data_IF_264407266364
#
_entry.id   IF_264407266364
#
_cell.length_a   1.000
_cell.length_b   1.000
_cell.length_c   1.000
_cell.angle_alpha   90.00
_cell.angle_beta   90.00
_cell.angle_gamma   90.00
#
_symmetry.space_group_name_H-M   'P 1'
#
loop_
_entity.id
_entity.type
_entity.pdbx_description
1 polymer ?
#
# COMPACT_ATOMS: atom_id res chain seq x y z
N UNK A 1 -34.35 -22.41 54.09
CA UNK A 1 -34.85 -21.81 53.82
C UNK A 1 -34.34 -20.42 53.46
N UNK A 2 -33.41 -20.22 54.04
CA UNK A 2 -31.83 -18.94 53.82
C UNK A 2 -31.47 -19.23 52.75
N UNK A 3 -30.90 -20.01 51.90
CA UNK A 3 -30.32 -20.77 51.50
C UNK A 3 -30.91 -20.67 49.56
N UNK A 4 -32.45 -20.31 49.29
CA UNK A 4 -33.17 -20.66 48.36
C UNK A 4 -33.17 -19.13 47.72
N UNK A 5 -33.57 -18.24 49.02
CA UNK A 5 -33.27 -16.42 48.61
C UNK A 5 -31.74 -16.48 48.17
N UNK A 6 -31.20 -16.50 49.01
CA UNK A 6 -29.98 -16.15 48.26
C UNK A 6 -29.30 -16.86 47.28
N UNK A 7 -30.13 -17.74 46.47
CA UNK A 7 -29.37 -17.92 45.02
C UNK A 7 -30.80 -17.27 44.32
N UNK A 8 -31.67 -17.02 43.91
CA UNK A 8 -32.95 -16.35 43.81
C UNK A 8 -32.21 -15.13 43.57
N UNK A 9 -31.61 -14.11 44.75
CA UNK A 9 -31.17 -12.71 44.64
C UNK A 9 -29.76 -12.80 43.97
N UNK A 10 -28.79 -13.80 43.54
CA UNK A 10 -27.94 -13.48 42.69
C UNK A 10 -28.32 -13.75 41.15
N UNK A 11 -29.26 -15.07 40.99
CA UNK A 11 -29.82 -15.16 39.73
C UNK A 11 -30.72 -13.41 39.36
N UNK A 12 -31.39 -12.96 39.97
CA UNK A 12 -31.90 -11.54 39.91
C UNK A 12 -30.61 -10.51 39.38
N UNK A 13 -29.79 -10.52 40.05
CA UNK A 13 -28.45 -9.55 39.71
C UNK A 13 -27.78 -10.06 38.64
N UNK A 14 -27.36 -11.09 38.07
CA UNK A 14 -27.18 -11.86 37.33
C UNK A 14 -28.15 -11.19 35.79
N UNK A 15 -29.55 -11.50 35.96
CA UNK A 15 -30.50 -10.99 34.91
C UNK A 15 -30.26 -9.14 34.66
N UNK A 16 -30.19 -8.42 35.61
CA UNK A 16 -30.36 -7.15 36.06
C UNK A 16 -28.76 -6.84 35.25
N UNK A 17 -27.89 -7.42 35.29
CA UNK A 17 -26.49 -7.21 34.76
C UNK A 17 -26.16 -7.04 33.34
N UNK A 18 -27.01 -8.50 32.68
CA UNK A 18 -27.22 -8.93 31.57
C UNK A 18 -27.92 -8.04 30.78
N UNK A 19 -29.07 -7.29 31.17
CA UNK A 19 -29.89 -6.51 31.03
C UNK A 19 -29.38 -5.35 30.78
N UNK A 20 -28.68 -5.05 31.44
CA UNK A 20 -27.64 -3.62 31.70
C UNK A 20 -26.84 -3.32 30.60
N UNK A 21 -25.87 -4.52 30.11
CA UNK A 21 -25.07 -4.80 29.14
C UNK A 21 -25.47 -4.42 27.94
N UNK A 22 -26.83 -5.25 27.50
CA UNK A 22 -27.68 -5.25 26.63
C UNK A 22 -28.06 -4.04 26.07
N UNK A 23 -28.50 -3.08 27.14
CA UNK A 23 -29.05 -1.69 27.36
C UNK A 23 -28.06 -0.90 26.63
N UNK A 24 -27.23 -1.21 27.28
CA UNK A 24 -25.38 -0.15 27.03
C UNK A 24 -25.17 -0.45 25.51
N UNK A 25 -25.07 -1.45 25.31
CA UNK A 25 -24.68 -2.11 23.63
C UNK A 25 -25.73 -1.04 22.88
N UNK A 26 -27.15 -1.66 22.77
CA UNK A 26 -28.14 -1.31 22.13
C UNK A 26 -28.42 0.02 22.11
N UNK A 27 -27.50 1.00 23.20
CA UNK A 27 -27.61 2.55 23.18
C UNK A 27 -26.64 2.86 22.34
N UNK A 28 -25.44 2.12 22.40
CA UNK A 28 -24.43 2.27 21.71
C UNK A 28 -24.23 2.13 20.02
N UNK A 29 -25.09 1.08 19.25
CA UNK A 29 -25.54 0.95 18.23
C UNK A 29 -26.28 1.57 17.79
N UNK A 30 -27.64 2.13 18.34
CA UNK A 30 -28.39 3.60 18.19
C UNK A 30 -27.38 4.78 18.13
N UNK A 31 -26.28 4.95 18.99
CA UNK A 31 -25.59 6.32 18.71
C UNK A 31 -24.65 6.24 17.71
N UNK A 32 -24.09 5.09 17.25
CA UNK A 32 -23.55 4.66 15.89
C UNK A 32 -24.88 5.25 14.64
N UNK A 33 -25.68 4.59 14.80
CA UNK A 33 -26.59 4.68 13.63
C UNK A 33 -27.44 6.02 13.18
N UNK A 34 -27.02 6.95 14.66
CA UNK A 34 -27.36 8.33 14.52
C UNK A 34 -26.06 8.73 13.93
N UNK A 35 -24.87 8.38 14.05
CA UNK A 35 -23.54 9.37 13.63
C UNK A 35 -24.08 8.95 12.45
N UNK A 36 -24.16 7.74 11.46
CA UNK A 36 -24.53 7.06 9.85
C UNK A 36 -25.60 8.18 9.69
N UNK A 37 -26.60 8.80 10.44
CA UNK A 37 -27.44 8.86 9.37
C UNK A 37 -27.54 10.57 9.27
N UNK A 38 -26.37 11.16 10.36
CA UNK A 38 -25.82 12.28 9.95
C UNK A 38 -25.35 12.25 8.66
N UNK A 39 -23.81 11.45 8.88
CA UNK A 39 -23.12 11.66 7.53
C UNK A 39 -23.57 11.71 6.45
N UNK A 40 -24.83 10.39 6.41
CA UNK A 40 -25.73 10.59 5.31
C UNK A 40 -26.45 12.13 4.71
N UNK A 41 -27.37 12.76 6.09
CA UNK A 41 -28.17 13.92 5.44
C UNK A 41 -27.31 15.30 5.45
N UNK A 42 -26.28 15.05 5.98
CA UNK A 42 -24.68 16.20 5.17
C UNK A 42 -24.36 15.84 3.84
N UNK A 43 -24.18 14.64 3.30
CA UNK A 43 -23.53 14.08 1.93
C UNK A 43 -24.71 14.22 1.35
N UNK A 44 -25.93 14.07 1.56
CA UNK A 44 -27.25 14.32 1.04
C UNK A 44 -27.42 16.08 0.44
N UNK A 45 -27.20 16.59 1.57
CA UNK A 45 -27.41 18.16 1.56
C UNK A 45 -26.06 18.95 0.52
N UNK A 46 -24.81 18.05 0.38
CA UNK A 46 -23.39 18.54 -0.17
C UNK A 46 -23.94 17.84 -1.60
N UNK A 47 -24.46 17.05 -2.11
CA UNK A 47 -25.00 16.51 -3.54
C UNK A 47 -26.08 17.24 -3.94
N UNK A 48 -27.16 18.09 -2.99
CA UNK A 48 -27.95 18.88 -3.61
C UNK A 48 -27.48 20.55 -3.88
N UNK A 49 -26.72 20.99 -3.43
CA UNK A 49 -26.07 21.93 -3.87
C UNK A 49 -25.14 21.89 -4.75
N UNK A 50 -24.43 21.19 -5.05
CA UNK A 50 -23.55 20.01 -6.63
C UNK A 50 -24.29 20.46 -7.20
N UNK A 51 -25.49 19.59 -7.73
CA UNK A 51 -27.17 19.75 -8.37
C UNK A 51 -27.58 20.99 -8.92
N UNK A 52 -27.68 22.13 -7.65
CA UNK A 52 -28.14 22.76 -7.92
C UNK A 52 -27.26 23.97 -9.14
N UNK A 53 -25.62 24.16 -8.48
CA UNK A 53 -24.55 24.67 -9.22
C UNK A 53 -24.77 24.11 -10.40
N UNK A 54 -24.91 23.01 -10.73
CA UNK A 54 -24.63 22.45 -12.56
C UNK A 54 -26.45 22.62 -12.77
N UNK A 55 -26.88 22.97 -12.48
CA UNK A 55 -28.39 23.18 -12.92
C UNK A 55 -28.22 24.67 -13.40
N UNK A 56 -28.19 25.92 -12.56
CA UNK A 56 -27.19 27.15 -12.56
C UNK A 56 -26.61 27.30 -13.39
N UNK A 57 -25.39 26.64 -13.98
CA UNK A 57 -24.08 26.47 -15.28
C UNK A 57 -25.09 26.37 -16.10
N UNK A 58 -25.43 24.82 -16.18
CA UNK A 58 -26.20 24.82 -17.48
C UNK A 58 -27.31 25.83 -17.97
N UNK A 59 -28.07 26.99 -17.20
CA UNK A 59 -29.02 27.75 -17.47
C UNK A 59 -28.24 28.71 -18.18
N UNK A 60 -27.04 29.10 -17.40
CA UNK A 60 -26.53 29.96 -18.40
C UNK A 60 -25.18 29.91 -19.18
N UNK A 61 -25.04 28.79 -19.50
CA UNK A 61 -24.82 28.08 -21.09
C UNK A 61 -25.67 28.52 -22.11
N UNK A 62 -27.37 27.68 -21.34
CA UNK A 62 -28.27 27.72 -22.62
C UNK A 62 -28.40 29.26 -22.95
N UNK A 63 -28.17 30.26 -21.62
CA UNK A 63 -28.53 31.63 -22.59
C UNK A 63 -27.51 32.33 -23.30
N UNK A 64 -26.27 32.01 -22.54
CA UNK A 64 -25.28 32.23 -24.15
C UNK A 64 -25.43 31.73 -25.09
N UNK A 65 -25.95 30.29 -25.41
CA UNK A 65 -26.07 29.66 -26.69
C UNK A 65 -26.97 30.33 -27.51
N UNK A 66 -28.47 30.71 -26.36
CA UNK A 66 -29.37 31.71 -27.48
C UNK A 66 -29.02 32.38 -27.56
N UNK A 67 -28.62 33.59 -27.28
CA UNK A 67 -27.97 35.24 -27.06
C UNK A 67 -26.99 35.01 -28.58
N UNK A 68 -26.02 33.94 -28.62
CA UNK A 68 -25.34 33.55 -29.84
C UNK A 68 -25.76 32.62 -31.14
N UNK A 69 -27.06 32.15 -31.22
CA UNK A 69 -27.71 31.79 -32.23
C UNK A 69 -28.53 32.81 -32.75
N UNK A 70 -29.27 33.87 -31.48
CA UNK A 70 -29.85 35.52 -32.23
C UNK A 70 -28.52 35.96 -33.02
N UNK A 71 -27.88 36.13 -32.40
CA UNK A 71 -26.53 37.26 -33.29
C UNK A 71 -26.13 36.45 -34.49
N UNK A 72 -26.11 35.32 -34.78
CA UNK A 72 -25.97 34.63 -35.56
C UNK A 72 -26.85 34.81 -37.22
N UNK A 73 -28.37 34.62 -36.50
CA UNK A 73 -29.27 35.10 -37.33
C UNK A 73 -29.42 36.70 -37.71
N UNK A 74 -29.36 37.49 -37.07
CA UNK A 74 -28.87 38.73 -37.09
C UNK A 74 -28.14 39.16 -37.76
N UNK A 75 -27.01 38.54 -38.01
CA UNK A 75 -25.54 38.83 -39.21
C UNK A 75 -26.28 37.97 -40.55
N UNK A 76 -26.62 36.69 -40.62
CA UNK A 76 -27.70 36.28 -41.83
C UNK A 76 -28.36 36.77 -42.97
N UNK A 77 -29.18 37.33 -41.49
CA UNK A 77 -30.41 38.81 -42.17
C UNK A 77 -30.00 39.22 -42.86
N UNK A 78 -28.60 40.57 -42.25
CA UNK A 78 -28.04 41.47 -43.17
C UNK A 78 -27.29 41.16 -44.11
N UNK A 79 -26.46 40.32 -44.01
CA UNK A 79 -25.56 39.49 -45.23
C UNK A 79 -26.66 39.35 -46.36
N UNK A 80 -27.92 39.24 -46.55
CA UNK A 80 -29.16 38.94 -47.21
C UNK A 80 -29.73 39.88 -47.60
N UNK A 81 -30.13 40.49 -47.18
CA UNK A 81 -30.05 42.48 -46.95
C UNK A 81 -29.11 43.25 -48.05
N UNK A 82 -27.77 43.04 -47.51
CA UNK A 82 -26.57 43.31 -48.29
C UNK A 82 -26.41 42.90 -49.28
N UNK A 83 -26.76 41.49 -49.51
CA UNK A 83 -26.87 41.13 -51.37
C UNK A 83 -27.70 41.79 -51.99
N UNK A 84 -29.13 41.76 -51.22
CA UNK A 84 -30.09 42.37 -51.66
C UNK A 84 -29.85 43.97 -52.17
N UNK A 85 -29.26 44.68 -51.75
CA UNK A 85 -28.76 45.61 -51.94
C UNK A 85 -27.82 46.22 -52.94
N UNK A 86 -26.63 45.22 -53.15
CA UNK A 86 -25.54 45.05 -53.88
C UNK A 86 -26.44 45.27 -55.37
N UNK A 87 -26.63 43.73 -55.32
CA UNK A 87 -27.85 43.33 -56.93
C UNK A 87 -28.53 44.52 -57.53
N UNK A 88 -29.26 45.44 -56.91
CA UNK A 88 -30.25 46.30 -56.89
C UNK A 88 -28.96 47.64 -57.46
N UNK A 89 -27.97 47.68 -56.65
CA UNK A 89 -26.77 48.80 -57.08
C UNK A 89 -26.00 48.78 -58.41
N UNK A 90 -25.90 47.11 -58.61
CA UNK A 90 -25.40 46.86 -59.95
C UNK A 90 -26.24 46.69 -61.32
N UNK A 91 -27.70 46.64 -60.97
CA UNK A 91 -28.50 47.27 -61.87
C UNK A 91 -28.48 48.81 -62.19
N UNK A 92 -28.72 49.91 -61.08
CA UNK A 92 -28.26 50.99 -60.92
C UNK A 92 -27.13 51.28 -61.63
N UNK A 93 -25.93 50.69 -61.59
CA UNK A 93 -24.89 51.18 -62.11
C UNK A 93 -24.71 50.70 -63.62
N UNK A 94 -24.99 48.99 -63.95
CA UNK A 94 -25.62 49.21 -65.11
C UNK A 94 -26.26 50.33 -66.25
N UNK A 95 -27.69 50.85 -65.68
CA UNK A 95 -28.25 51.55 -66.52
C UNK A 95 -27.51 52.51 -66.64
N UNK A 96 -27.12 53.39 -65.62
CA UNK A 96 -26.13 54.57 -65.27
C UNK A 96 -24.87 54.87 -66.96
N UNK A 97 -24.28 53.24 -66.78
CA UNK A 97 -23.44 52.56 -67.81
C UNK A 97 -23.79 52.93 -69.09
N UNK A 98 -25.54 52.41 -69.65
CA UNK A 98 -25.74 52.43 -70.56
C UNK A 98 -26.22 53.63 -71.33
N UNK A 99 -26.77 54.81 -70.31
CA UNK A 99 -27.05 56.16 -70.40
C UNK A 99 -25.86 56.87 -70.37
N UNK A 100 -24.43 56.50 -69.71
CA UNK A 100 -23.43 57.43 -69.81
C UNK A 100 -22.88 57.32 -71.72
N UNK A 101 -22.57 55.84 -71.90
CA UNK A 101 -22.38 55.63 -73.39
C UNK A 101 -23.39 56.39 -74.32
N UNK A 102 -24.70 55.67 -74.57
CA UNK A 102 -25.49 57.05 -74.98
C UNK A 102 -25.16 58.49 -74.80
N UNK A 103 -25.16 58.78 -73.97
CA UNK A 103 -25.10 60.60 -73.90
C UNK A 103 -23.82 61.20 -74.71
N UNK A 104 -22.49 60.04 -74.42
CA UNK A 104 -21.24 59.90 -75.13
C UNK A 104 -21.29 59.72 -76.49
N UNK A 105 -21.65 58.85 -76.85
CA UNK A 105 -21.76 58.55 -78.44
C UNK A 105 -22.87 60.04 -79.10
N UNK A 106 -23.80 60.31 -78.36
CA UNK A 106 -24.72 61.73 -79.04
C UNK A 106 -23.85 63.14 -78.82
N UNK A 107 -23.17 62.80 -77.93
CA UNK A 107 -22.25 64.34 -77.77
C UNK A 107 -21.38 64.26 -79.38
N UNK A 108 -20.70 63.06 -79.47
CA UNK A 108 -19.88 63.00 -80.43
C UNK A 108 -20.34 63.22 -82.12
N UNK A 109 -21.69 62.73 -81.92
CA UNK A 109 -22.70 63.15 -83.54
C UNK A 109 -22.96 64.69 -83.15
N UNK A 110 -23.28 65.37 -82.05
CA UNK A 110 -23.55 66.90 -82.40
C UNK A 110 -22.18 67.37 -82.18
N UNK A 111 -21.00 67.27 -81.99
CA UNK A 111 -19.75 67.68 -82.55
C UNK A 111 -19.10 67.39 -83.87
N UNK A 112 -19.82 66.57 -84.69
CA UNK A 112 -19.72 66.24 -86.02
C UNK A 112 -20.75 67.10 -86.67
N UNK A 113 -21.87 67.07 -85.98
CA UNK A 113 -22.88 68.54 -86.85
C UNK A 113 -22.22 69.81 -86.75
N UNK A 114 -21.84 70.09 -85.64
CA UNK A 114 -21.02 71.38 -85.25
C UNK A 114 -20.04 71.56 -86.40
N UNK A 115 -19.36 70.86 -86.30
CA UNK A 115 -17.93 70.96 -87.03
C UNK A 115 -18.23 71.13 -88.85
N UNK A 116 -19.10 70.38 -89.28
CA UNK A 116 -19.95 70.40 -90.54
C UNK A 116 -20.21 72.02 -91.01
N UNK A 117 -21.41 72.05 -89.69
CA UNK A 117 -22.43 73.54 -89.57
C UNK A 117 -20.73 74.90 -89.64
N UNK A 118 -19.68 75.05 -89.02
CA UNK A 118 -18.61 75.39 -88.86
C UNK A 118 -18.03 75.77 -89.98
N UNK A 119 -17.78 74.86 -91.06
CA UNK A 119 -17.29 74.52 -91.96
C UNK A 119 -18.33 75.26 -93.75
N UNK A 120 -19.48 74.74 -93.43
CA UNK A 120 -20.95 75.22 -94.25
C UNK A 120 -21.14 76.98 -93.72
N UNK A 121 -20.84 77.18 -92.96
CA UNK A 121 -21.10 78.81 -92.55
C UNK A 121 -19.49 79.73 -93.45
N UNK A 122 -18.29 79.01 -93.11
CA UNK A 122 -17.18 79.80 -93.49
C UNK A 122 -17.53 79.64 -95.19
N UNK A 123 -17.73 78.74 -95.86
CA UNK A 123 -18.37 78.79 -97.19
C UNK A 123 -19.16 79.83 -97.75
N UNK A 124 -20.58 80.01 -96.58
CA UNK A 124 -21.40 81.32 -96.90
C UNK A 124 -20.63 82.55 -96.76
N UNK A 125 -19.77 82.74 -95.61
CA UNK A 125 -18.88 83.80 -95.82
C UNK A 125 -18.26 84.07 -96.99
N UNK A 126 -17.43 83.61 -97.25
CA UNK A 126 -16.90 83.42 -98.44
C UNK A 126 -17.33 84.18 -99.63
N UNK A 127 -18.65 83.27 -100.02
CA UNK A 127 -19.75 83.40 -100.93
C UNK A 127 -19.92 85.55 -100.86
N UNK A 128 -20.79 85.54 -99.44
CA UNK A 128 -21.14 86.80 -99.27
C UNK A 128 -19.94 88.07 -99.51
N UNK A 129 -18.79 87.63 -99.15
CA UNK A 129 -17.46 88.49 -99.26
C UNK A 129 -17.11 88.89 -100.80
N UNK A 130 -17.26 87.74 -101.57
CA UNK A 130 -16.80 88.07 -103.07
C UNK A 130 -18.41 88.14 -103.45
N UNK A 131 -19.36 88.38 -103.29
CA UNK A 131 -20.47 88.92 -104.05
C UNK A 131 -20.53 90.37 -103.78
N UNK A 132 -20.03 90.82 -102.18
CA UNK A 132 -20.11 92.22 -101.36
C UNK A 132 -18.89 93.18 -102.74
N UNK A 133 -17.74 92.49 -102.69
CA UNK A 133 -16.93 92.85 -103.80
C UNK A 133 -17.14 93.33 -105.34
N UNK A 134 -17.91 92.39 -105.81
CA UNK A 134 -18.07 92.64 -106.85
C UNK A 134 -19.36 93.47 -106.90
N UNK A 135 -20.50 93.78 -106.36
CA UNK A 135 -21.27 95.03 -105.95
C UNK A 135 -20.89 96.26 -105.91
N UNK A 136 -19.46 96.53 -104.79
CA UNK A 136 -18.63 97.33 -105.45
C UNK A 136 -17.85 97.99 -106.83
N UNK A 137 -17.08 97.32 -107.14
CA UNK A 137 -16.58 97.40 -108.73
C UNK A 137 -17.84 97.54 -109.15
N UNK A 138 -19.25 96.81 -109.81
CA UNK A 138 -20.36 97.29 -110.41
C UNK A 138 -20.35 99.08 -110.08
N UNK A 139 -20.85 99.68 -108.72
CA UNK A 139 -20.88 100.71 -108.29
C UNK A 139 -20.23 101.48 -108.92
N UNK A 140 -18.97 101.39 -108.92
CA UNK A 140 -17.19 101.95 -109.23
C UNK A 140 -17.62 102.02 -110.65
N UNK A 141 -17.71 101.36 -111.52
CA UNK A 141 -17.95 101.44 -113.06
C UNK A 141 -19.37 102.17 -113.17
N UNK A 142 -20.39 101.95 -112.73
CA UNK A 142 -21.91 103.01 -112.66
C UNK A 142 -21.39 104.00 -112.43
N UNK A 143 -20.56 105.06 -111.24
CA UNK A 143 -20.23 105.96 -111.24
C UNK A 143 -19.33 106.71 -112.22
N UNK A 144 -18.12 105.65 -112.35
CA UNK A 144 -17.81 106.48 -113.73
C UNK A 144 -18.43 106.71 -115.00
N UNK A 145 -19.30 105.93 -115.70
CA UNK A 145 -20.42 105.74 -116.52
C UNK A 145 -21.59 106.95 -116.62
N UNK A 146 -21.83 107.32 -115.27
CA UNK A 146 -22.75 108.27 -115.48
C UNK A 146 -22.38 109.81 -115.04
N UNK A 147 -21.00 110.00 -114.70
CA UNK A 147 -20.11 111.60 -114.91
C UNK A 147 -21.22 112.61 -113.85
N UNK A 148 -21.88 112.31 -113.19
CA UNK A 148 -22.65 113.34 -112.45
C UNK A 148 -22.60 113.83 -111.12
N UNK A 149 -21.81 114.97 -111.52
CA UNK A 149 -21.67 115.68 -110.12
C UNK A 149 -22.68 116.83 -110.76
N UNK A 150 -24.20 117.18 -110.88
CA UNK A 150 -25.49 117.71 -111.15
C UNK A 150 -26.06 118.10 -109.66
N UNK A 151 -25.60 119.33 -109.78
CA UNK A 151 -26.31 120.02 -108.40
C UNK A 151 -26.93 121.25 -108.89
N UNK A 152 -28.49 120.37 -108.41
CA UNK A 152 -29.83 121.54 -108.44
C UNK A 152 -30.08 122.83 -109.00
N UNK A 153 -31.23 122.64 -110.11
CA UNK A 153 -32.32 123.35 -110.15
C UNK A 153 -32.38 124.83 -110.93
N UNK A 154 -33.60 124.41 -111.70
CA UNK A 154 -34.53 125.69 -111.71
C UNK A 154 -35.68 125.08 -112.38
N UNK A 155 -36.53 126.18 -112.06
CA UNK A 155 -37.88 126.07 -113.27
C UNK A 155 -39.31 124.34 -112.68
N UNK A 156 -39.86 124.70 -111.64
CA UNK A 156 -41.33 124.30 -111.57
C UNK A 156 -42.21 125.11 -111.68
N UNK A 157 -42.72 124.08 -112.74
CA UNK A 157 -44.00 124.02 -113.43
C UNK A 157 -45.87 123.40 -112.75
N UNK A 158 -46.19 124.25 -112.83
CA UNK A 158 -47.24 123.93 -112.19
C UNK A 158 -47.91 122.89 -111.90
N UNK A 159 -47.60 121.55 -113.00
CA UNK A 159 -47.57 120.04 -113.11
C UNK A 159 -46.42 119.83 -111.74
N UNK A 160 -46.00 120.34 -111.38
CA UNK A 160 -43.88 120.04 -110.73
C UNK A 160 -45.09 120.61 -109.21
N UNK A 161 -45.83 121.31 -109.06
CA UNK A 161 -46.42 121.74 -107.89
C UNK A 161 -47.51 120.11 -107.94
N UNK A 162 -48.23 119.62 -108.55
CA UNK A 162 -49.34 118.37 -108.67
C UNK A 162 -48.20 117.28 -108.27
N UNK A 163 -47.14 117.21 -109.35
CA UNK A 163 -45.97 116.35 -109.06
C UNK A 163 -46.25 115.90 -107.47
N UNK A 164 -45.26 117.37 -106.54
CA UNK A 164 -45.12 117.40 -105.22
C UNK A 164 -46.22 116.98 -104.07
N UNK A 165 -47.08 117.25 -104.74
CA UNK A 165 -48.15 116.91 -103.81
C UNK A 165 -48.56 115.40 -104.34
N UNK A 166 -48.34 114.77 -104.82
CA UNK A 166 -48.79 112.97 -105.44
C UNK A 166 -47.47 112.35 -104.60
N UNK A 167 -46.16 113.05 -104.21
CA UNK A 167 -44.81 112.71 -103.70
C UNK A 167 -45.31 113.10 -102.14
N UNK A 168 -45.71 113.63 -101.74
CA UNK A 168 -46.29 114.03 -100.46
C UNK A 168 -47.39 113.08 -99.82
N UNK A 169 -48.40 112.41 -100.84
CA UNK A 169 -49.32 111.80 -100.10
C UNK A 169 -48.88 110.33 -100.59
N UNK A 170 -47.93 110.07 -101.71
CA UNK A 170 -47.07 108.81 -101.54
C UNK A 170 -46.56 108.51 -100.17
N UNK A 171 -45.36 109.63 -100.48
CA UNK A 171 -44.86 109.40 -99.04
C UNK A 171 -45.05 109.50 -97.73
N UNK A 172 -46.68 110.24 -97.19
CA UNK A 172 -47.30 110.38 -96.09
C UNK A 172 -47.92 108.36 -95.79
N UNK A 173 -48.35 107.91 -96.89
CA UNK A 173 -48.94 106.67 -96.94
C UNK A 173 -47.64 105.84 -96.88
N UNK A 174 -46.50 105.93 -97.09
CA UNK A 174 -45.47 105.09 -97.10
C UNK A 174 -44.66 105.19 -95.82
N UNK A 175 -44.91 106.53 -94.84
CA UNK A 175 -44.48 106.32 -93.58
C UNK A 175 -45.72 106.18 -92.75
N UNK A 176 -46.90 106.39 -92.88
CA UNK A 176 -47.90 105.56 -92.37
C UNK A 176 -47.98 104.46 -92.42
N UNK A 177 -47.43 103.64 -93.41
CA UNK A 177 -47.71 102.15 -93.46
C UNK A 177 -46.16 101.82 -92.77
N UNK A 178 -45.05 102.69 -92.57
CA UNK A 178 -43.69 102.27 -91.97
C UNK A 178 -44.24 102.24 -90.06
N UNK A 179 -44.86 103.63 -90.00
CA UNK A 179 -45.05 103.94 -89.00
C UNK A 179 -45.95 102.38 -87.94
N UNK A 180 -47.02 102.10 -88.97
CA UNK A 180 -47.60 100.81 -88.11
C UNK A 180 -46.73 99.49 -88.54
N UNK A 181 -45.68 99.11 -89.31
CA UNK A 181 -44.83 98.56 -89.32
C UNK A 181 -43.72 98.54 -87.92
N UNK A 182 -43.32 99.28 -87.60
CA UNK A 182 -42.64 100.02 -86.71
C UNK A 182 -43.77 99.75 -85.16
N UNK A 183 -45.23 100.14 -85.16
CA UNK A 183 -45.81 99.70 -83.91
C UNK A 183 -46.20 98.36 -84.00
N UNK A 184 -45.92 97.09 -84.77
CA UNK A 184 -45.98 96.19 -84.63
C UNK A 184 -45.01 95.49 -84.18
N UNK A 185 -43.77 95.96 -84.68
CA UNK A 185 -42.59 95.45 -84.09
C UNK A 185 -42.19 95.60 -82.83
N UNK A 186 -42.59 96.58 -82.73
CA UNK A 186 -42.96 97.32 -81.10
C UNK A 186 -43.56 96.56 -79.87
N UNK A 187 -44.62 96.16 -80.49
CA UNK A 187 -45.15 95.29 -79.70
C UNK A 187 -44.85 93.96 -79.59
N UNK A 188 -44.76 93.60 -80.88
CA UNK A 188 -43.67 92.20 -80.43
C UNK A 188 -42.41 91.86 -79.67
N UNK A 189 -41.66 93.06 -80.08
CA UNK A 189 -40.84 93.16 -78.57
C UNK A 189 -41.04 93.42 -77.73
N UNK A 190 -42.04 94.52 -77.28
CA UNK A 190 -42.67 93.81 -75.70
C UNK A 190 -42.72 92.73 -74.97
N UNK A 191 -43.63 91.93 -76.61
CA UNK A 191 -44.64 90.58 -75.99
C UNK A 191 -42.89 90.09 -75.65
N UNK A 192 -41.88 89.64 -76.43
CA UNK A 192 -41.17 89.34 -76.35
C UNK A 192 -40.50 89.35 -74.72
N UNK A 193 -39.47 90.76 -74.55
CA UNK A 193 -39.01 91.04 -73.37
C UNK A 193 -39.97 90.85 -72.17
N UNK A 194 -41.13 90.59 -72.34
CA UNK A 194 -42.15 90.17 -71.12
C UNK A 194 -42.05 88.56 -70.98
N UNK A 195 -42.03 87.94 -71.94
CA UNK A 195 -41.73 86.27 -71.94
C UNK A 195 -40.23 86.36 -71.34
N UNK A 196 -39.06 86.71 -71.79
CA UNK A 196 -37.94 86.60 -71.67
C UNK A 196 -37.84 87.19 -69.95
N UNK A 197 -38.57 87.71 -69.35
CA UNK A 197 -38.57 88.34 -67.96
C UNK A 197 -39.17 86.82 -67.24
N UNK A 198 -40.14 86.68 -67.09
CA UNK A 198 -41.00 85.19 -66.90
C UNK A 198 -40.68 84.24 -67.05
N UNK A 199 -39.41 83.78 -68.06
CA UNK A 199 -38.39 82.69 -68.46
C UNK A 199 -37.33 82.68 -66.82
N UNK A 200 -36.49 84.18 -67.12
CA UNK A 200 -35.94 84.86 -66.03
C UNK A 200 -35.97 84.57 -64.61
N UNK A 201 -37.30 85.08 -64.44
CA UNK A 201 -37.55 84.81 -62.90
C UNK A 201 -37.70 83.00 -62.66
N UNK A 202 -38.59 82.50 -63.46
CA UNK A 202 -38.61 81.26 -63.12
C UNK A 202 -37.16 80.22 -62.97
N UNK A 203 -36.23 80.56 -63.84
CA UNK A 203 -35.03 80.28 -63.91
C UNK A 203 -33.74 80.70 -62.51
N UNK A 204 -34.55 81.58 -62.11
CA UNK A 204 -34.04 82.23 -60.97
C UNK A 204 -34.52 81.23 -59.34
N UNK A 205 -35.94 81.59 -59.48
CA UNK A 205 -36.27 80.44 -58.92
C UNK A 205 -36.00 78.36 -58.62
N UNK A 206 -35.91 78.63 -60.06
CA UNK A 206 -35.33 76.92 -59.78
C UNK A 206 -33.68 76.55 -59.38
N UNK A 207 -32.34 77.90 -59.97
CA UNK A 207 -31.64 78.10 -59.07
C UNK A 207 -31.54 78.40 -57.41
N UNK A 208 -32.62 79.18 -56.88
CA UNK A 208 -32.99 78.66 -55.18
C UNK A 208 -33.29 77.55 -54.70
N UNK A 209 -34.05 76.90 -55.78
CA UNK A 209 -34.42 75.76 -55.76
C UNK A 209 -33.08 74.66 -54.71
N UNK A 210 -32.48 74.84 -56.44
CA UNK A 210 -31.33 73.79 -56.58
C UNK A 210 -30.15 74.00 -55.87
N UNK A 211 -29.69 75.33 -55.18
CA UNK A 211 -28.62 75.55 -54.23
C UNK A 211 -29.40 75.67 -52.72
N UNK A 212 -30.47 75.47 -52.30
CA UNK A 212 -31.01 74.84 -51.20
C UNK A 212 -30.92 73.32 -51.05
N UNK A 213 -31.03 72.56 -52.25
CA UNK A 213 -30.77 71.16 -51.77
C UNK A 213 -29.27 70.95 -51.74
N UNK A 214 -28.51 71.59 -52.83
CA UNK A 214 -27.28 71.30 -52.25
C UNK A 214 -26.60 71.75 -51.12
N UNK A 215 -27.20 73.10 -50.37
CA UNK A 215 -26.84 73.15 -48.97
C UNK A 215 -27.40 72.09 -47.98
N UNK A 216 -28.41 71.44 -48.96
CA UNK A 216 -28.98 70.31 -47.57
C UNK A 216 -27.94 68.88 -47.80
N UNK A 217 -27.74 68.54 -49.08
CA UNK A 217 -26.82 67.65 -49.45
C UNK A 217 -25.15 67.64 -48.76
N UNK A 218 -24.71 68.82 -48.87
CA UNK A 218 -23.19 69.05 -48.09
C UNK A 218 -23.68 68.77 -46.57
N UNK A 219 -24.61 69.28 -45.98
CA UNK A 219 -24.89 69.32 -44.30
C UNK A 219 -25.17 67.00 -44.26
N UNK A 220 -25.87 66.82 -45.25
CA UNK A 220 -25.32 65.38 -45.07
C UNK A 220 -24.17 64.49 -45.37
N UNK A 221 -23.96 65.14 -46.55
CA UNK A 221 -22.03 64.59 -46.15
C UNK A 221 -21.53 64.74 -44.99
N UNK A 222 -21.39 65.88 -44.76
CA UNK A 222 -20.83 66.05 -43.49
C UNK A 222 -21.04 65.37 -41.91
N UNK A 223 -22.24 65.11 -42.53
CA UNK A 223 -22.69 64.42 -40.95
C UNK A 223 -22.12 62.41 -41.31
N UNK A 224 -22.43 62.15 -42.52
CA UNK A 224 -22.04 60.83 -42.80
C UNK A 224 -20.40 60.68 -42.87
N UNK A 225 -19.36 61.36 -42.94
CA UNK A 225 -18.27 61.90 -42.29
C UNK A 225 -17.90 61.38 -41.16
N UNK A 226 -18.61 62.27 -40.57
CA UNK A 226 -18.41 61.98 -38.80
C UNK A 226 -18.94 60.95 -38.73
N UNK A 227 -20.45 60.21 -38.78
CA UNK A 227 -20.87 59.21 -38.29
C UNK A 227 -19.74 57.67 -38.75
N UNK A 228 -19.00 58.05 -40.14
CA UNK A 228 -17.82 57.20 -40.75
C UNK A 228 -16.51 57.27 -39.43
N UNK A 229 -16.41 58.62 -39.46
CA UNK A 229 -14.83 58.28 -38.54
C UNK A 229 -14.96 58.26 -37.21
N UNK A 230 -16.13 58.46 -36.54
CA UNK A 230 -16.71 57.50 -35.21
C UNK A 230 -16.52 55.96 -35.31
N UNK A 231 -17.08 55.56 -36.80
CA UNK A 231 -17.11 53.87 -36.74
C UNK A 231 -15.65 53.50 -37.12
N UNK A 232 -14.92 54.31 -37.59
CA UNK A 232 -13.37 54.12 -38.11
C UNK A 232 -12.62 53.80 -36.93
N UNK A 233 -12.84 54.70 -35.77
CA UNK A 233 -12.62 54.88 -33.97
C UNK A 233 -12.97 53.67 -33.62
N UNK A 234 -14.49 53.47 -33.52
CA UNK A 234 -15.09 51.85 -32.65
C UNK A 234 -14.30 50.50 -33.02
N UNK A 235 -14.23 50.70 -34.66
CA UNK A 235 -13.26 49.55 -35.23
C UNK A 235 -11.94 49.15 -34.89
N UNK A 236 -11.21 50.08 -34.66
CA UNK A 236 -9.93 50.26 -33.97
C UNK A 236 -9.94 49.94 -32.24
N UNK A 237 -11.03 50.18 -31.49
CA UNK A 237 -11.00 49.96 -30.25
C UNK A 237 -11.70 48.28 -29.85
N UNK A 238 -12.76 47.74 -31.09
CA UNK A 238 -12.57 46.50 -31.25
C UNK A 238 -11.66 45.41 -31.49
N UNK A 239 -10.57 46.02 -32.56
CA UNK A 239 -9.53 45.15 -32.99
C UNK A 239 -8.15 45.31 -32.08
N UNK A 240 -8.11 46.12 -31.06
CA UNK A 240 -7.44 45.90 -30.15
C UNK A 240 -8.35 44.96 -29.25
N UNK A 241 -9.49 44.81 -28.41
CA UNK A 241 -9.76 43.90 -27.70
C UNK A 241 -9.64 42.42 -28.28
N UNK A 242 -9.58 42.23 -29.78
CA UNK A 242 -9.71 41.15 -30.41
C UNK A 242 -7.97 40.23 -30.16
N UNK A 243 -7.09 41.43 -30.53
CA UNK A 243 -5.63 40.97 -30.19
C UNK A 243 -5.63 40.28 -28.64
N UNK A 244 -6.08 41.61 -27.20
CA UNK A 244 -5.76 41.07 -26.03
C UNK A 244 -7.06 39.53 -25.80
N UNK A 245 -7.69 39.52 -26.67
CA UNK A 245 -8.49 37.99 -25.99
C UNK A 245 -7.68 37.11 -26.70
N UNK A 246 -7.39 37.15 -27.81
CA UNK A 246 -6.33 35.89 -28.85
C UNK A 246 -5.02 36.02 -27.65
N UNK A 247 -4.57 37.00 -27.10
CA UNK A 247 -2.98 36.46 -25.79
C UNK A 247 -3.50 36.30 -24.40
N UNK A 248 -4.88 36.42 -24.05
CA UNK A 248 -5.73 35.79 -23.41
C UNK A 248 -5.71 34.36 -23.09
N UNK A 249 -6.09 34.17 -24.42
CA UNK A 249 -6.78 32.35 -24.85
C UNK A 249 -5.53 32.01 -25.15
N UNK A 250 -4.31 32.52 -25.60
CA UNK A 250 -2.88 31.79 -25.99
C UNK A 250 -2.26 31.45 -24.54
N UNK A 251 -2.62 32.12 -23.23
CA UNK A 251 -2.09 31.90 -21.70
C UNK A 251 -2.66 30.98 -21.60
N UNK A 252 -3.91 31.04 -21.45
CA UNK A 252 -4.34 29.82 -21.39
C UNK A 252 -4.91 28.75 -21.70
N UNK A 253 -4.81 28.57 -22.91
CA UNK A 253 -3.99 27.55 -23.41
C UNK A 253 -2.92 26.83 -23.18
N UNK A 254 -1.59 27.47 -22.93
CA UNK A 254 -0.62 27.27 -22.27
C UNK A 254 -0.50 26.41 -20.78
N UNK A 255 -1.47 27.32 -19.82
CA UNK A 255 -1.44 27.11 -18.41
C UNK A 255 -2.16 25.61 -18.86
N UNK A 256 -3.54 25.67 -19.16
CA UNK A 256 -4.02 24.06 -19.35
C UNK A 256 -3.55 23.26 -20.00
N UNK A 257 -2.44 23.51 -20.55
CA UNK A 257 -1.61 21.84 -21.20
C UNK A 257 -0.18 22.01 -19.93
N UNK A 258 0.12 22.70 -19.68
CA UNK A 258 0.76 22.42 -18.15
C UNK A 258 0.23 22.07 -17.33
N UNK A 259 -0.88 22.51 -16.65
CA UNK A 259 -2.19 21.77 -15.86
C UNK A 259 -2.36 20.45 -16.18
N UNK A 260 -2.30 20.00 -17.51
CA UNK A 260 -2.80 18.44 -17.96
C UNK A 260 -1.56 17.30 -17.64
N UNK A 261 -0.32 18.18 -17.99
CA UNK A 261 0.99 17.58 -17.50
C UNK A 261 1.21 17.26 -16.12
N UNK A 262 1.15 17.87 -15.58
CA UNK A 262 0.60 17.58 -14.25
C UNK A 262 0.36 16.85 -13.75
N UNK A 263 -1.49 16.52 -14.62
CA UNK A 263 -1.99 15.86 -14.06
C UNK A 263 -1.34 14.39 -14.25
N UNK A 264 -1.26 14.43 -16.05
CA UNK A 264 -0.66 12.87 -16.36
C UNK A 264 0.78 12.20 -15.60
N UNK A 265 1.76 13.13 -14.71
CA UNK A 265 2.39 13.07 -13.82
C UNK A 265 2.28 12.48 -12.70
N UNK A 266 0.72 12.97 -12.21
CA UNK A 266 -0.01 12.61 -10.82
C UNK A 266 -0.43 11.36 -11.10
N UNK A 267 -0.86 11.24 -12.31
CA UNK A 267 -1.91 9.64 -12.67
C UNK A 267 -0.63 8.29 -12.61
N UNK A 268 0.22 9.07 -13.37
CA UNK A 268 1.83 7.60 -13.48
C UNK A 268 2.03 7.58 -12.10
N UNK A 269 2.25 8.59 -11.34
CA UNK A 269 2.83 8.35 -9.90
C UNK A 269 1.63 7.30 -8.93
N UNK A 270 0.52 7.50 -9.37
CA UNK A 270 -0.46 7.34 -8.56
C UNK A 270 -0.61 5.57 -8.78
N UNK A 271 -0.20 5.30 -10.35
CA UNK A 271 -0.15 4.14 -11.06
C UNK A 271 1.21 3.33 -10.08
N UNK A 272 2.22 3.57 -10.41
CA UNK A 272 3.60 3.04 -9.67
C UNK A 272 3.01 2.78 -8.18
N UNK A 273 2.81 3.75 -7.43
CA UNK A 273 2.85 3.33 -6.07
C UNK A 273 1.49 2.73 -5.39
N UNK A 274 0.52 2.27 -6.47
CA UNK A 274 -0.21 1.32 -6.59
C UNK A 274 0.51 -0.60 -7.04
N UNK A 275 1.38 -0.48 -7.96
CA UNK A 275 1.78 -1.89 -7.93
C UNK A 275 3.06 -1.89 -7.21
N UNK A 276 3.64 -0.78 -6.26
CA UNK A 276 4.38 -1.06 -4.73
C UNK A 276 3.82 -0.97 -3.80
N UNK A 277 2.68 -0.93 -3.42
CA UNK A 277 1.80 -1.40 -2.78
C UNK A 277 1.58 -2.91 -2.90
N UNK A 278 0.91 -3.04 -3.99
CA UNK A 278 0.92 -4.64 -4.38
C UNK A 278 2.16 -5.74 -3.88
N UNK A 279 3.25 -4.96 -4.16
CA UNK A 279 4.42 -5.79 -4.29
C UNK A 279 4.85 -5.73 -2.84
N UNK A 280 4.35 -5.00 -1.98
CA UNK A 280 4.46 -4.93 -0.46
C UNK A 280 3.35 -6.17 0.08
N UNK A 281 2.09 -6.19 -0.35
CA UNK A 281 0.99 -6.84 0.19
C UNK A 281 1.36 -8.35 -0.04
N UNK A 282 2.20 -8.85 -1.49
CA UNK A 282 2.54 -9.89 -1.75
C UNK A 282 3.93 -10.27 -0.69
N UNK A 283 4.80 -9.49 -0.50
CA UNK A 283 5.92 -9.79 0.68
C UNK A 283 5.11 -10.00 1.76
N UNK A 284 4.29 -9.34 2.37
CA UNK A 284 3.72 -9.55 3.48
C UNK A 284 3.00 -10.66 4.20
N UNK A 285 2.07 -10.96 2.94
CA UNK A 285 1.22 -11.93 2.93
C UNK A 285 2.11 -13.48 2.74
N UNK A 286 3.90 -13.67 2.24
CA UNK A 286 4.62 -14.30 1.82
C UNK A 286 5.07 -14.67 3.58
N UNK A 287 5.76 -13.45 4.00
CA UNK A 287 5.94 -13.53 5.66
C UNK A 287 5.49 -13.90 6.24
N UNK A 288 3.76 -13.68 6.38
CA UNK A 288 2.92 -13.63 7.13
C UNK A 288 2.76 -15.22 7.03
N UNK A 289 2.94 -15.92 6.11
CA UNK A 289 2.76 -17.49 5.85
C UNK A 289 3.97 -18.25 6.01
N UNK A 290 5.35 -18.09 5.89
CA UNK A 290 6.48 -18.47 6.87
C UNK A 290 6.13 -18.41 8.32
N UNK A 291 5.93 -17.08 9.26
CA UNK A 291 5.58 -17.19 10.42
C UNK A 291 4.64 -18.29 10.87
N UNK A 292 3.42 -18.15 10.06
CA UNK A 292 2.29 -19.35 10.14
C UNK A 292 3.21 -20.20 10.21
N UNK A 293 3.65 -21.30 9.19
CA UNK A 293 4.53 -22.44 8.94
C UNK A 293 5.42 -22.51 10.10
N UNK A 294 6.80 -21.52 10.77
CA UNK A 294 6.92 -21.93 11.92
C UNK A 294 6.48 -22.03 12.99
N UNK A 295 5.44 -21.09 13.41
CA UNK A 295 4.60 -21.72 14.49
C UNK A 295 4.10 -22.88 14.67
N UNK A 296 3.88 -23.49 13.43
CA UNK A 296 3.03 -24.74 13.35
C UNK A 296 4.17 -25.54 13.22
N UNK A 297 5.36 -25.67 12.74
CA UNK A 297 6.16 -26.88 13.20
C UNK A 297 6.71 -26.74 14.32
N UNK A 298 7.01 -25.32 15.12
CA UNK A 298 7.50 -25.62 16.66
C UNK A 298 6.61 -26.25 17.43
N UNK A 299 5.01 -25.70 17.32
CA UNK A 299 3.82 -26.21 18.25
C UNK A 299 3.46 -27.80 17.85
N UNK A 300 3.59 -28.32 16.54
CA UNK A 300 4.56 -29.70 16.60
C UNK A 300 5.34 -30.81 16.94
N UNK A 301 6.36 -29.90 16.75
CA UNK A 301 7.46 -30.43 18.01
C UNK A 301 6.95 -30.13 19.59
N UNK A 302 6.57 -29.65 19.96
CA UNK A 302 6.07 -29.25 21.19
C UNK A 302 5.17 -30.10 21.89
N UNK A 303 3.92 -30.48 20.49
CA UNK A 303 3.08 -31.40 20.82
C UNK A 303 3.52 -33.02 21.31
N UNK A 304 2.42 -33.93 21.95
CA UNK A 304 2.90 -35.13 22.73
C UNK A 304 1.66 -35.90 22.30
N UNK A 305 1.54 -36.94 22.48
CA UNK A 305 0.48 -37.82 22.29
C UNK A 305 -0.91 -37.93 23.39
N UNK A 306 0.40 -36.98 24.12
CA UNK A 306 -1.55 -37.27 25.52
C UNK A 306 -1.78 -35.46 26.00
N UNK A 307 -1.06 -34.35 24.71
CA UNK A 307 -1.34 -33.22 24.76
C UNK A 307 -1.18 -32.53 23.86
N UNK A 308 -2.04 -31.85 22.67
CA UNK A 308 -1.45 -31.47 21.56
C UNK A 308 -1.23 -29.49 22.12
N UNK A 309 -0.47 -28.96 21.29
CA UNK A 309 -0.33 -27.60 21.06
C UNK A 309 -0.74 -26.95 20.22
N UNK A 310 -1.68 -25.64 20.18
CA UNK A 310 -1.95 -24.92 19.05
C UNK A 310 -0.82 -24.06 18.31
N UNK A 311 -0.75 -23.92 17.12
CA UNK A 311 0.26 -22.97 16.68
C UNK A 311 0.17 -21.49 16.59
N UNK A 312 -0.14 -21.03 18.48
CA UNK A 312 0.15 -19.79 18.59
C UNK A 312 1.14 -19.29 19.19
N UNK A 313 1.51 -18.30 19.78
CA UNK A 313 2.65 -18.26 20.26
C UNK A 313 2.73 -18.05 21.55
N UNK A 314 1.48 -17.60 22.39
CA UNK A 314 1.23 -18.00 23.71
C UNK A 314 1.18 -19.63 24.02
N UNK A 315 0.49 -20.43 23.65
CA UNK A 315 -0.08 -21.75 23.43
C UNK A 315 1.54 -22.70 23.79
N UNK A 316 2.39 -21.67 22.63
CA UNK A 316 3.67 -22.46 22.43
C UNK A 316 4.25 -21.83 24.03
N UNK A 317 4.85 -20.79 24.29
CA UNK A 317 5.27 -20.32 25.66
C UNK A 317 4.53 -21.35 26.81
N UNK A 318 3.18 -21.15 26.91
CA UNK A 318 2.77 -21.92 27.72
C UNK A 318 3.52 -22.97 27.87
N UNK A 319 3.32 -24.05 26.73
CA UNK A 319 3.89 -25.39 26.92
C UNK A 319 5.36 -25.42 27.02
N UNK A 320 6.29 -24.31 26.71
CA UNK A 320 7.86 -24.24 27.15
C UNK A 320 7.75 -23.85 28.64
N UNK A 321 6.47 -23.26 29.05
CA UNK A 321 6.76 -22.99 30.61
C UNK A 321 6.16 -24.01 31.65
N UNK A 322 5.66 -25.27 30.70
CA UNK A 322 5.48 -26.45 31.62
C UNK A 322 6.01 -27.78 31.43
N UNK A 323 6.68 -27.36 30.70
CA UNK A 323 7.85 -28.47 30.26
C UNK A 323 8.76 -27.83 30.93
N UNK A 324 9.17 -26.71 31.34
CA UNK A 324 10.40 -26.44 32.43
C UNK A 324 9.69 -26.74 33.88
N UNK A 325 8.57 -26.24 34.01
CA UNK A 325 8.04 -26.75 35.31
C UNK A 325 7.94 -28.51 35.79
N UNK A 326 7.80 -29.18 34.68
CA UNK A 326 8.07 -31.12 34.62
C UNK A 326 9.37 -30.96 35.04
N UNK A 327 10.33 -30.37 34.37
CA UNK A 327 11.56 -31.01 34.48
C UNK A 327 12.02 -30.43 36.09
N UNK A 328 11.73 -29.25 36.62
CA UNK A 328 12.64 -28.95 37.27
C UNK A 328 11.62 -30.59 38.41
N UNK A 329 10.35 -30.64 38.38
CA UNK A 329 9.92 -31.61 39.30
C UNK A 329 10.90 -33.05 39.35
N UNK A 330 11.17 -33.44 38.11
CA UNK A 330 11.94 -34.86 38.20
C UNK A 330 13.16 -34.70 38.49
N UNK A 331 13.74 -33.12 38.46
CA UNK A 331 15.55 -33.27 38.79
C UNK A 331 14.91 -32.97 40.56
N UNK A 332 13.86 -32.69 41.21
CA UNK A 332 14.16 -32.99 42.67
C UNK A 332 13.35 -34.29 43.13
N UNK A 333 12.93 -34.90 41.82
CA UNK A 333 12.64 -36.31 42.59
C UNK A 333 13.57 -37.22 42.63
N UNK A 334 14.49 -37.03 41.42
CA UNK A 334 15.90 -37.58 40.82
C UNK A 334 17.37 -37.32 42.42
N UNK A 335 17.15 -35.95 42.85
CA UNK A 335 17.52 -35.61 43.99
C UNK A 335 17.72 -36.47 45.43
N UNK A 336 15.94 -36.21 45.44
CA UNK A 336 14.89 -37.11 46.88
C UNK A 336 15.47 -38.69 46.83
N UNK A 337 15.62 -39.46 45.16
CA UNK A 337 15.94 -40.08 44.91
C UNK A 337 17.24 -40.84 45.06
N UNK A 338 18.57 -39.84 44.89
CA UNK A 338 19.79 -40.47 45.22
C UNK A 338 19.82 -40.38 46.89
N UNK A 339 19.40 -39.43 47.57
CA UNK A 339 19.20 -39.12 48.48
C UNK A 339 18.43 -39.89 49.19
N UNK A 340 17.68 -41.11 48.51
CA UNK A 340 17.32 -42.50 49.39
C UNK A 340 18.33 -43.60 49.01
N UNK A 341 18.45 -44.00 47.74
CA UNK A 341 19.82 -44.57 47.47
C UNK A 341 20.77 -44.12 48.91
N UNK A 342 21.88 -42.93 48.66
CA UNK A 342 22.83 -42.68 49.84
C UNK A 342 22.17 -43.74 51.47
N UNK A 343 20.98 -43.25 51.08
CA UNK A 343 20.53 -43.89 53.02
C UNK A 343 20.84 -45.47 53.11
N UNK A 344 19.91 -46.03 51.96
CA UNK A 344 19.57 -47.64 51.86
C UNK A 344 21.22 -47.95 51.81
N UNK A 345 22.59 -47.61 51.40
CA UNK A 345 23.50 -47.53 51.00
C UNK A 345 23.95 -48.05 52.42
N UNK A 346 23.64 -46.63 53.02
CA UNK A 346 24.43 -46.58 54.56
C UNK A 346 23.70 -47.52 55.67
N UNK A 347 22.44 -48.22 55.14
CA UNK A 347 21.91 -48.79 56.06
C UNK A 347 22.03 -50.11 55.78
N UNK A 348 22.31 -50.87 54.76
CA UNK A 348 22.95 -51.73 53.98
C UNK A 348 24.70 -52.02 54.68
N UNK A 349 25.57 -51.02 54.87
CA UNK A 349 26.80 -50.56 55.14
C UNK A 349 26.64 -51.34 56.78
N UNK A 350 26.21 -50.74 57.06
CA UNK A 350 25.41 -50.96 58.98
C UNK A 350 24.79 -52.48 59.02
N UNK A 351 24.35 -53.22 57.87
CA UNK A 351 24.29 -54.51 58.17
C UNK A 351 24.89 -55.43 58.16
N UNK A 352 26.05 -55.08 57.02
CA UNK A 352 27.49 -56.12 56.68
C UNK A 352 28.07 -55.92 58.09
N UNK A 353 28.16 -54.61 58.33
CA UNK A 353 29.39 -54.62 59.61
C UNK A 353 29.26 -54.86 60.71
N UNK A 354 27.32 -55.62 61.01
CA UNK A 354 26.67 -56.09 62.44
C UNK A 354 26.65 -58.18 61.64
N UNK A 355 26.75 -57.95 60.65
CA UNK A 355 26.99 -59.25 59.72
C UNK A 355 28.39 -59.96 60.30
N UNK A 356 29.10 -59.21 60.01
CA UNK A 356 30.30 -59.43 60.15
C UNK A 356 30.82 -59.84 61.54
N UNK A 357 30.49 -58.88 62.54
CA UNK A 357 30.54 -59.08 63.89
C UNK A 357 29.65 -60.24 64.21
N UNK A 358 29.02 -60.62 63.71
CA UNK A 358 27.99 -61.74 64.04
C UNK A 358 29.02 -63.20 63.88
N UNK A 359 29.38 -62.73 62.65
CA UNK A 359 30.20 -64.35 62.05
C UNK A 359 31.96 -64.19 62.27
N UNK A 360 32.18 -62.91 63.38
CA UNK A 360 33.50 -63.19 64.28
C UNK A 360 32.91 -64.40 65.77
N UNK A 361 31.89 -63.49 66.07
CA UNK A 361 31.43 -64.26 67.07
C UNK A 361 31.01 -65.44 66.76
N UNK A 362 30.66 -66.14 65.97
CA UNK A 362 30.11 -67.12 65.61
C UNK A 362 31.71 -68.30 65.52
N UNK A 363 32.85 -67.70 64.79
CA UNK A 363 34.14 -68.12 64.59
C UNK A 363 34.70 -68.38 65.99
N UNK A 364 34.69 -67.32 66.72
CA UNK A 364 35.17 -67.80 68.61
C UNK A 364 34.25 -68.10 68.87
N UNK A 365 32.82 -68.67 68.55
CA UNK A 365 32.34 -69.93 69.43
C UNK A 365 32.74 -71.51 68.92
N UNK A 366 33.38 -71.33 67.73
CA UNK A 366 33.38 -72.58 67.21
C UNK A 366 35.01 -72.85 67.18
N UNK A 367 35.37 -71.78 67.46
CA UNK A 367 37.16 -72.17 68.07
C UNK A 367 37.00 -72.67 69.77
N UNK A 368 35.96 -71.72 69.95
CA UNK A 368 35.87 -72.38 71.77
C UNK A 368 35.20 -74.17 71.52
N UNK A 369 34.22 -73.93 70.98
CA UNK A 369 33.59 -75.24 70.40
C UNK A 369 34.69 -76.71 70.47
N UNK A 370 35.93 -76.06 69.37
CA UNK A 370 36.41 -77.37 69.40
C UNK A 370 37.88 -77.16 69.88
N UNK A 371 38.31 -76.51 70.71
CA UNK A 371 38.98 -76.30 71.79
C UNK A 371 38.59 -77.65 73.08
N UNK A 372 37.43 -77.15 73.60
CA UNK A 372 36.22 -78.33 74.20
C UNK A 372 36.35 -79.33 74.03
N UNK A 373 36.34 -79.52 72.70
CA UNK A 373 35.87 -80.88 72.22
C UNK A 373 37.46 -82.00 72.16
N UNK A 374 38.73 -80.88 71.70
CA UNK A 374 39.99 -81.36 71.98
C UNK A 374 40.09 -81.55 73.36
N UNK A 375 39.36 -80.88 74.67
CA UNK A 375 39.95 -81.11 75.80
C UNK A 375 38.90 -82.62 76.34
N UNK A 376 37.98 -82.52 75.87
CA UNK A 376 36.83 -83.91 76.21
C UNK A 376 38.07 -84.93 75.63
N UNK A 377 38.04 -85.43 74.36
CA UNK A 377 38.25 -86.80 73.60
C UNK A 377 40.35 -86.79 73.97
N UNK A 378 40.30 -85.82 74.82
CA UNK A 378 41.70 -85.88 75.84
C UNK A 378 41.83 -86.61 77.17
N UNK A 379 40.72 -85.96 77.96
CA UNK A 379 39.92 -86.46 78.90
C UNK A 379 39.31 -88.51 78.76
N UNK A 380 39.01 -88.31 78.11
CA UNK A 380 38.32 -89.75 77.16
C UNK A 380 39.49 -90.29 77.32
N UNK A 381 40.14 -90.06 76.61
CA UNK A 381 41.74 -91.14 76.55
C UNK A 381 42.40 -91.10 77.63
N UNK A 382 42.97 -90.20 78.33
CA UNK A 382 43.34 -90.34 79.71
C UNK A 382 42.35 -91.17 80.57
N UNK A 383 40.93 -91.15 80.72
CA UNK A 383 40.38 -92.17 81.86
C UNK A 383 40.84 -93.82 81.11
N UNK A 384 40.43 -94.25 79.40
CA UNK A 384 40.78 -95.26 78.81
C UNK A 384 41.85 -95.82 79.58
N UNK A 385 43.05 -95.15 79.21
CA UNK A 385 44.26 -95.15 79.79
C UNK A 385 44.47 -95.88 81.33
N UNK A 386 43.92 -95.04 82.33
CA UNK A 386 43.75 -94.89 84.03
C UNK A 386 42.65 -96.42 83.90
N UNK A 387 41.84 -96.91 82.92
CA UNK A 387 41.07 -97.90 83.22
C UNK A 387 42.26 -98.82 82.42
N UNK A 388 42.69 -98.79 81.83
CA UNK A 388 43.54 -99.88 81.27
C UNK A 388 45.01 -100.69 82.27
N UNK A 389 45.29 -98.89 83.00
CA UNK A 389 46.27 -99.23 84.11
C UNK A 389 45.55 -100.12 85.10
N UNK A 390 44.73 -99.49 85.52
CA UNK A 390 43.38 -100.05 86.40
C UNK A 390 43.36 -101.90 86.21
N UNK A 391 43.04 -102.33 85.19
CA UNK A 391 43.37 -103.24 84.42
C UNK A 391 44.23 -104.62 84.93
N UNK A 392 45.05 -103.29 84.45
CA UNK A 392 46.26 -104.30 84.39
C UNK A 392 47.06 -104.85 86.01
N UNK A 393 46.78 -103.56 87.16
CA UNK A 393 46.68 -103.97 88.39
C UNK A 393 46.39 -104.28 89.01
N UNK A 394 44.89 -105.01 88.17
CA UNK A 394 44.03 -105.69 89.13
C UNK A 394 44.73 -107.86 88.28
N UNK A 395 45.37 -107.37 87.40
CA UNK A 395 45.66 -108.95 86.78
C UNK A 395 47.11 -109.34 87.50
N UNK A 396 48.15 -108.05 87.73
CA UNK A 396 49.05 -108.06 88.46
C UNK A 396 48.49 -108.74 90.08
N UNK A 397 47.64 -108.03 90.98
CA UNK A 397 47.20 -108.59 91.70
C UNK A 397 47.17 -110.13 91.80
N UNK A 398 45.80 -110.28 91.29
CA UNK A 398 45.26 -111.61 90.68
C UNK A 398 46.67 -112.81 90.66
N UNK A 399 47.67 -112.60 90.06
CA UNK A 399 49.10 -113.09 89.74
C UNK A 399 49.71 -113.17 90.77
N UNK A 400 49.84 -112.26 92.02
CA UNK A 400 50.77 -112.01 92.77
C UNK A 400 50.16 -112.55 94.00
N UNK A 401 48.82 -112.72 94.47
CA UNK A 401 47.94 -113.76 95.13
C UNK A 401 48.32 -115.12 95.05
N UNK A 402 48.10 -115.57 93.24
CA UNK A 402 48.34 -116.84 93.15
C UNK A 402 49.93 -117.48 93.05
N UNK A 403 50.73 -116.60 93.10
CA UNK A 403 51.84 -116.98 93.32
C UNK A 403 52.01 -117.21 95.33
N UNK A 404 51.61 -116.29 96.09
CA UNK A 404 51.17 -116.54 97.83
C UNK A 404 50.72 -117.58 97.60
N UNK A 405 49.86 -118.24 97.29
CA UNK A 405 49.30 -119.39 97.46
C UNK A 405 49.94 -120.66 97.06
N UNK A 406 50.87 -120.31 96.30
CA UNK A 406 52.01 -121.71 95.46
C UNK A 406 53.06 -121.38 96.81
N UNK A 407 53.46 -120.67 96.86
CA UNK A 407 54.24 -120.46 98.85
C UNK A 407 54.26 -121.45 99.99
N UNK A 408 53.07 -120.75 100.14
CA UNK A 408 52.15 -121.38 101.35
C UNK A 408 52.39 -122.70 101.29
N UNK A 409 51.56 -123.26 100.33
CA UNK A 409 52.04 -124.47 99.47
C UNK A 409 53.18 -125.54 99.89
N UNK A 410 54.35 -124.59 99.01
CA UNK A 410 55.78 -125.02 99.44
C UNK A 410 56.34 -124.99 100.99
N UNK A 411 55.99 -124.29 101.78
CA UNK A 411 56.33 -124.26 103.05
C UNK A 411 55.59 -124.88 103.90
N UNK A 412 54.78 -125.86 103.82
CA UNK A 412 53.71 -126.70 104.84
C UNK A 412 52.92 -125.36 105.92
N UNK A 413 52.41 -124.83 104.98
CA UNK A 413 51.55 -123.51 106.06
C UNK A 413 50.32 -123.43 105.52
N UNK A 414 49.43 -124.64 104.99
CA UNK A 414 48.23 -124.49 104.15
C UNK A 414 47.22 -124.39 105.42
N UNK A 415 47.05 -124.61 106.03
CA UNK A 415 45.76 -125.07 107.28
C UNK A 415 46.46 -123.37 108.18
N UNK A 416 47.26 -122.66 108.26
CA UNK A 416 47.44 -121.70 109.02
C UNK A 416 47.07 -120.85 107.34
N UNK A 417 47.19 -121.25 106.56
CA UNK A 417 47.14 -120.01 105.39
C UNK A 417 45.35 -119.26 104.89
N UNK A 418 44.80 -119.62 105.19
CA UNK A 418 43.02 -119.83 105.40
C UNK A 418 42.47 -118.78 106.26
N UNK A 419 42.99 -118.47 107.42
CA UNK A 419 42.55 -118.21 108.78
C UNK A 419 43.65 -116.39 108.76
N UNK A 420 44.31 -116.68 107.88
CA UNK A 420 45.50 -115.33 108.28
C UNK A 420 44.78 -114.48 106.75
N UNK A 421 44.41 -112.76 106.87
CA UNK A 421 44.00 -111.72 105.86
C UNK A 421 45.22 -111.73 104.96
N UNK A 422 45.46 -111.51 103.66
CA UNK A 422 46.61 -111.45 102.86
C UNK A 422 47.47 -110.57 103.11
N UNK A 423 47.24 -109.54 103.68
CA UNK A 423 48.61 -109.17 104.13
C UNK A 423 49.37 -109.26 105.59
N UNK A 424 49.04 -109.83 106.21
CA UNK A 424 49.47 -110.89 107.21
C UNK A 424 50.33 -112.40 106.47
N UNK A 425 49.20 -112.30 105.38
CA UNK A 425 50.16 -114.13 104.73
C UNK A 425 51.62 -114.15 104.21
N UNK A 426 51.83 -112.62 104.27
CA UNK A 426 53.24 -112.76 103.56
C UNK A 426 54.02 -112.41 104.64
N UNK A 427 53.87 -112.35 105.63
CA UNK A 427 55.15 -112.28 107.02
C UNK A 427 54.80 -113.52 107.79
N UNK A 428 53.59 -114.21 107.93
CA UNK A 428 53.47 -115.51 108.14
C UNK A 428 54.34 -116.36 107.70
N UNK A 429 54.30 -116.22 106.49
CA UNK A 429 55.35 -117.16 105.53
C UNK A 429 56.59 -117.27 105.38
N UNK A 430 57.21 -115.48 105.59
CA UNK A 430 58.51 -115.09 106.18
C UNK A 430 59.05 -115.82 107.47
N UNK A 431 58.55 -115.38 108.36
CA UNK A 431 58.55 -116.14 109.43
C UNK A 431 58.83 -117.75 109.67
N UNK A 432 58.20 -118.48 108.87
CA UNK A 432 58.22 -119.91 108.45
C UNK A 432 59.56 -120.05 108.17
N UNK A 433 59.98 -119.20 106.93
CA UNK A 433 60.90 -119.69 106.43
C UNK A 433 62.33 -119.61 107.29
N UNK A 434 62.59 -118.48 107.94
CA UNK A 434 63.11 -117.88 109.01
C UNK A 434 63.63 -119.51 110.17
N UNK A 435 62.14 -119.85 110.87
CA UNK A 435 62.29 -121.13 111.81
C UNK A 435 62.59 -122.38 110.69
N UNK A 436 62.92 -122.49 109.35
CA UNK A 436 63.28 -123.84 108.89
C UNK A 436 64.56 -123.17 108.61
N UNK A 437 65.30 -122.29 108.25
CA UNK A 437 66.53 -122.09 108.10
C UNK A 437 67.30 -122.38 109.25
N UNK A 438 66.81 -122.00 110.48
CA UNK A 438 67.55 -122.18 111.52
C UNK A 438 67.55 -123.97 112.34
N UNK A 439 66.73 -124.90 111.70
CA UNK A 439 66.76 -126.33 112.13
C UNK A 439 67.40 -126.81 110.87
N UNK A 440 68.32 -126.41 110.35
CA UNK A 440 68.95 -127.40 109.40
C UNK A 440 70.56 -126.71 109.91
N UNK A 441 70.97 -125.21 110.19
CA UNK A 441 72.11 -125.01 110.79
C UNK A 441 72.57 -126.55 112.34
N UNK A 442 71.94 -126.49 112.96
CA UNK A 442 72.09 -127.20 114.56
C UNK A 442 72.23 -128.84 114.14
N UNK A 443 72.15 -128.93 112.71
CA UNK A 443 72.75 -131.04 112.60
C UNK A 443 73.48 -131.03 111.46
N UNK A 444 74.76 -129.52 111.42
CA UNK A 444 75.45 -130.12 110.38
C UNK A 444 76.96 -129.99 111.38
N UNK A 445 77.34 -130.13 112.35
CA UNK A 445 78.07 -129.76 113.38
C UNK A 445 78.98 -131.14 113.75
N UNK A 446 78.16 -132.37 113.87
CA UNK A 446 78.30 -133.52 115.06
C UNK A 446 78.50 -134.82 114.16
N UNK A 447 78.69 -134.87 112.56
CA UNK A 447 79.11 -136.25 111.64
C UNK A 447 80.32 -135.47 110.67
N UNK A 448 81.93 -135.72 111.14
CA UNK A 448 82.98 -136.04 110.39
C UNK A 448 83.21 -137.42 110.10
N UNK A 449 83.94 -137.81 109.35
CA UNK A 449 84.45 -139.05 109.02
C UNK A 449 83.51 -139.62 108.02
N UNK A 450 84.11 -141.51 107.52
CA UNK A 450 84.00 -142.07 106.53
C UNK A 450 83.36 -141.34 104.71
N UNK A 451 84.67 -141.81 104.18
CA UNK A 451 84.26 -141.83 102.60
C UNK A 451 83.74 -140.32 101.82
N UNK A 452 84.53 -140.31 99.97
CA UNK A 452 85.53 -140.91 99.65
C UNK A 452 84.59 -141.45 98.15
N UNK A 453 85.53 -140.16 97.60
CA UNK A 453 84.55 -140.85 95.39
C UNK A 453 83.13 -140.51 95.33
N UNK A 454 83.55 -140.33 93.49
CA UNK A 454 82.57 -140.09 92.62
C UNK A 454 81.03 -139.10 92.90
N UNK A 455 80.64 -138.48 91.58
CA UNK A 455 81.37 -138.40 90.22
C UNK A 455 80.47 -137.63 89.32
N UNK A 456 80.69 -136.64 88.53
CA UNK A 456 80.59 -136.12 87.50
C UNK A 456 79.13 -135.46 87.34
N UNK A 457 79.34 -134.41 87.00
CA UNK A 457 77.90 -133.72 85.61
C UNK A 457 76.83 -132.95 86.28
N UNK A 458 76.31 -131.97 85.06
CA UNK A 458 75.45 -131.80 84.68
C UNK A 458 74.18 -130.66 85.62
N UNK A 459 74.18 -129.55 85.31
CA UNK A 459 72.99 -128.56 84.95
C UNK A 459 72.65 -127.94 86.53
N UNK A 460 71.72 -126.56 86.11
CA UNK A 460 71.10 -125.89 85.10
C UNK A 460 70.83 -124.78 85.99
N UNK A 461 71.05 -123.28 85.22
CA UNK A 461 70.23 -121.69 85.47
C UNK A 461 69.96 -122.04 86.86
N UNK A 462 70.46 -120.83 87.39
CA UNK A 462 69.83 -120.04 87.91
C UNK A 462 70.40 -118.59 88.31
N UNK A 463 69.58 -118.02 89.15
CA UNK A 463 70.37 -116.12 89.69
C UNK A 463 70.79 -115.30 88.65
N UNK A 464 70.76 -113.83 88.51
CA UNK A 464 69.81 -113.08 89.35
C UNK A 464 69.23 -111.23 89.19
N UNK A 465 68.44 -110.98 89.38
CA UNK A 465 68.54 -108.67 89.66
C UNK A 465 69.14 -108.34 88.23
N UNK A 466 68.91 -107.11 88.13
CA UNK A 466 68.24 -105.53 88.51
C UNK A 466 68.04 -104.69 87.86
N UNK A 467 67.03 -103.76 87.45
CA UNK A 467 65.69 -103.20 87.19
C UNK A 467 64.71 -103.69 86.30
N UNK A 468 63.72 -103.11 86.75
CA UNK A 468 62.95 -102.04 87.05
C UNK A 468 62.95 -100.40 86.78
N UNK A 469 61.60 -100.25 85.74
CA UNK A 469 61.47 -99.22 85.54
C UNK A 469 61.72 -97.98 85.30
N UNK A 470 61.44 -97.11 84.10
CA UNK A 470 60.24 -96.96 83.67
C UNK A 470 60.43 -97.15 82.07
#
# INVERSE_FOLDING_TARGET
MEGEDVDVTTSLRSEVAALQYKRDRLTEEVNEMKGHLRARDQRCMELQIETDHLREQSARQNAIISSLKKRVHELEERERELHAAQSRGEIALQTLQRDSRYNEDKAKDLEKKLRSLEVDLSAEEQKKEAAKIAFQDLVRRLSVALGTDISDSAHLSAEALVHKASELVQETSRLRNRALNIQDNLATCELDVRTLRETLDRSMADKECLQRQSAGQLLELDRLRQEKDALEMQNRVADREIIDLREKLSSATRNLGSASGNVAQLEAAVCQLRDDLKIFEEKYDHLHHEHRSALESIALVLSSPVRFVDPLEESIKDRIRDILAENRDRISQVEALKEKLVHESQQLNRHIALFEQANERVRALEEDKGLLEHRLHKIDSDLNACELSREGLKRDKGTFLTFLERLARALNMDEISQDVGADLHTESLLLRAEQLARLESDKLVDKVYIFCFSSEKCSVLWFIEVNFLM
#
